data_IF_670946861412
#
_entry.id   IF_670946861412
#
_cell.length_a   1.000
_cell.length_b   1.000
_cell.length_c   1.000
_cell.angle_alpha   90.00
_cell.angle_beta   90.00
_cell.angle_gamma   90.00
#
_symmetry.space_group_name_H-M   'P 1'
#
loop_
_entity.id
_entity.type
_entity.pdbx_description
1 polymer ?
#
# COMPACT_ATOMS: atom_id res chain seq x y z
N UNK A 1 -12.43 -35.65 44.34
CA UNK A 1 -13.38 -36.03 43.18
C UNK A 1 -12.55 -36.02 42.03
N UNK A 2 -11.96 -36.78 41.55
CA UNK A 2 -11.05 -37.27 40.42
C UNK A 2 -11.25 -38.15 39.44
N UNK A 3 -11.80 -37.75 38.62
CA UNK A 3 -11.96 -38.48 37.34
C UNK A 3 -10.98 -38.69 35.87
N UNK A 4 -10.12 -39.76 35.97
CA UNK A 4 -9.54 -39.84 34.81
C UNK A 4 -10.28 -40.27 34.26
N UNK A 5 -10.26 -40.07 32.80
CA UNK A 5 -10.26 -40.82 31.34
C UNK A 5 -9.34 -40.98 30.40
N UNK A 6 -8.87 -42.11 30.50
CA UNK A 6 -7.92 -42.78 29.15
C UNK A 6 -8.69 -43.63 28.39
N UNK A 7 -8.42 -43.10 27.20
CA UNK A 7 -7.40 -44.07 25.95
C UNK A 7 -9.08 -44.28 25.01
N UNK A 8 -8.63 -44.72 23.62
CA UNK A 8 -8.95 -45.18 22.54
C UNK A 8 -10.06 -44.66 21.85
N UNK A 9 -10.23 -44.60 20.59
CA UNK A 9 -9.45 -45.38 19.60
C UNK A 9 -9.01 -44.33 18.07
N UNK A 10 -8.09 -44.63 17.27
CA UNK A 10 -7.94 -44.32 16.18
C UNK A 10 -8.53 -44.49 15.38
N UNK A 11 -9.05 -43.68 14.26
CA UNK A 11 -9.57 -43.74 13.20
C UNK A 11 -9.39 -42.42 12.42
N UNK A 12 -8.53 -43.44 11.34
CA UNK A 12 -8.16 -43.13 9.56
C UNK A 12 -8.81 -42.05 9.13
N UNK A 13 -8.05 -40.99 8.74
CA UNK A 13 -8.54 -39.65 7.75
C UNK A 13 -8.55 -40.22 6.33
N UNK A 14 -9.25 -40.74 6.22
CA UNK A 14 -9.23 -41.50 4.32
C UNK A 14 -9.13 -40.51 3.70
N UNK A 15 -7.78 -40.31 2.65
CA UNK A 15 -7.67 -39.78 1.62
C UNK A 15 -9.17 -39.93 0.61
N UNK A 16 -9.71 -38.52 0.52
CA UNK A 16 -10.87 -38.64 -0.67
C UNK A 16 -9.47 -38.37 -2.13
N UNK A 17 -9.45 -39.30 -2.64
CA UNK A 17 -9.02 -39.71 -3.91
C UNK A 17 -10.30 -39.91 -4.68
N UNK A 18 -10.45 -38.91 -5.31
CA UNK A 18 -11.36 -38.20 -6.61
C UNK A 18 -11.66 -39.41 -6.99
N UNK A 19 -12.61 -40.07 -7.43
CA UNK A 19 -13.07 -41.12 -7.73
C UNK A 19 -13.18 -41.13 -9.19
N UNK A 20 -12.08 -42.16 -9.56
CA UNK A 20 -11.79 -43.14 -11.19
C UNK A 20 -12.85 -43.30 -12.00
N UNK A 21 -14.05 -42.42 -11.67
CA UNK A 21 -15.12 -42.70 -12.93
C UNK A 21 -15.57 -41.50 -14.20
N UNK A 22 -14.65 -41.03 -14.70
CA UNK A 22 -15.14 -39.91 -15.78
C UNK A 22 -13.65 -40.81 -16.93
N UNK A 23 -12.77 -41.59 -16.71
CA UNK A 23 -11.81 -42.05 -18.33
C UNK A 23 -12.34 -42.39 -18.70
N UNK A 24 -13.33 -43.76 -18.40
CA UNK A 24 -13.84 -44.48 -19.18
C UNK A 24 -14.90 -44.48 -20.95
N UNK A 25 -15.40 -43.75 -20.40
CA UNK A 25 -16.26 -43.27 -21.41
C UNK A 25 -15.82 -42.40 -22.84
N UNK A 26 -14.24 -41.95 -22.42
CA UNK A 26 -13.56 -41.14 -23.55
C UNK A 26 -13.14 -41.85 -24.09
N UNK A 27 -12.37 -43.10 -23.98
CA UNK A 27 -12.02 -44.17 -24.59
C UNK A 27 -12.80 -45.07 -25.82
N UNK A 28 -14.04 -45.08 -25.30
CA UNK A 28 -14.87 -45.95 -26.01
C UNK A 28 -15.32 -44.86 -27.45
N UNK A 29 -15.07 -43.93 -28.15
CA UNK A 29 -15.41 -43.16 -29.37
C UNK A 29 -14.09 -42.64 -29.90
N UNK A 30 -13.14 -43.23 -29.71
CA UNK A 30 -11.80 -43.20 -30.04
C UNK A 30 -11.31 -41.99 -30.61
N UNK A 31 -11.89 -40.85 -29.72
CA UNK A 31 -11.41 -39.75 -29.75
C UNK A 31 -10.92 -39.27 -28.68
N UNK A 32 -9.21 -40.02 -28.49
CA UNK A 32 -8.08 -39.25 -27.60
C UNK A 32 -8.05 -37.46 -27.29
N UNK A 33 -8.44 -37.47 -26.51
CA UNK A 33 -8.69 -35.83 -26.22
C UNK A 33 -6.99 -35.38 -25.95
N UNK A 34 -6.99 -35.12 -27.09
CA UNK A 34 -5.53 -33.91 -27.84
C UNK A 34 -5.59 -32.92 -26.78
N UNK A 35 -5.02 -33.19 -25.44
CA UNK A 35 -4.71 -32.07 -24.80
C UNK A 35 -3.82 -30.80 -25.89
N UNK A 36 -4.59 -29.63 -25.59
CA UNK A 36 -3.89 -28.32 -26.27
C UNK A 36 -2.85 -28.43 -25.96
N UNK A 37 -1.67 -28.94 -26.82
CA UNK A 37 -0.34 -28.59 -26.79
C UNK A 37 -0.25 -27.39 -26.30
N UNK A 38 0.41 -27.35 -24.69
CA UNK A 38 0.32 -26.14 -23.64
C UNK A 38 1.75 -25.48 -24.36
N UNK A 39 1.73 -24.70 -25.67
CA UNK A 39 3.05 -23.95 -25.89
C UNK A 39 3.24 -23.07 -24.89
N UNK A 40 3.92 -22.99 -24.19
CA UNK A 40 4.51 -22.35 -22.95
C UNK A 40 5.15 -20.94 -23.53
N UNK A 41 4.03 -19.84 -23.22
CA UNK A 41 3.77 -18.51 -23.67
C UNK A 41 5.37 -18.07 -23.29
N UNK A 42 6.32 -18.96 -22.47
CA UNK A 42 7.70 -18.41 -22.11
C UNK A 42 8.63 -19.22 -22.74
N UNK A 43 9.05 -19.76 -23.41
CA UNK A 43 9.61 -20.43 -24.05
C UNK A 43 10.32 -19.76 -24.78
N UNK A 44 12.18 -19.81 -24.47
CA UNK A 44 13.04 -19.07 -24.84
C UNK A 44 13.58 -19.70 -26.24
N UNK A 45 13.21 -20.86 -26.65
CA UNK A 45 14.19 -21.46 -27.20
C UNK A 45 13.75 -21.00 -28.65
N UNK A 46 12.02 -20.54 -29.19
CA UNK A 46 12.04 -20.34 -30.62
C UNK A 46 12.49 -18.86 -30.70
N UNK A 47 12.84 -18.08 -29.64
CA UNK A 47 13.48 -16.93 -30.12
C UNK A 47 15.16 -17.44 -29.76
N UNK A 48 15.86 -17.47 -28.80
CA UNK A 48 17.26 -18.04 -29.56
C UNK A 48 17.79 -18.51 -30.95
N UNK A 49 16.64 -19.28 -31.50
CA UNK A 49 16.66 -19.85 -32.72
C UNK A 49 16.53 -18.96 -34.05
N UNK A 50 15.65 -18.18 -33.91
CA UNK A 50 15.34 -17.20 -34.78
C UNK A 50 16.72 -16.30 -34.46
N UNK A 51 17.38 -15.68 -33.40
CA UNK A 51 18.45 -15.27 -33.31
C UNK A 51 19.72 -15.89 -33.44
N UNK A 52 20.24 -17.11 -33.27
CA UNK A 52 20.93 -17.71 -33.63
C UNK A 52 21.66 -17.76 -35.07
N UNK A 53 20.44 -17.03 -35.95
CA UNK A 53 20.91 -17.32 -37.18
C UNK A 53 22.13 -15.75 -37.86
N UNK A 54 21.88 -15.21 -36.53
CA UNK A 54 22.98 -13.71 -36.96
C UNK A 54 23.96 -14.09 -36.05
N UNK A 55 24.32 -15.08 -35.30
CA UNK A 55 25.57 -14.95 -34.55
C UNK A 55 26.82 -15.27 -35.30
N UNK A 56 26.75 -16.17 -36.84
CA UNK A 56 27.88 -16.09 -37.40
C UNK A 56 28.22 -14.51 -38.33
N UNK A 57 27.25 -14.17 -38.59
CA UNK A 57 27.52 -12.31 -38.92
C UNK A 57 28.12 -11.89 -37.97
N UNK A 58 27.69 -11.94 -36.73
CA UNK A 58 28.78 -10.89 -35.72
C UNK A 58 29.87 -11.77 -35.69
N UNK A 59 30.03 -12.97 -35.40
CA UNK A 59 31.47 -13.54 -35.39
C UNK A 59 32.16 -13.35 -36.43
N UNK A 60 32.24 -13.16 -37.60
CA UNK A 60 32.84 -11.99 -38.56
C UNK A 60 33.14 -10.94 -38.49
N UNK A 61 32.21 -10.11 -38.18
CA UNK A 61 31.79 -8.59 -38.15
C UNK A 61 33.35 -8.27 -36.80
N UNK A 62 32.67 -9.07 -35.17
CA UNK A 62 34.09 -9.15 -34.40
C UNK A 62 35.38 -9.45 -35.10
N UNK A 63 35.28 -10.50 -36.33
CA UNK A 63 37.34 -10.84 -36.46
C UNK A 63 37.57 -10.33 -36.77
N UNK A 64 36.67 -9.29 -38.27
CA UNK A 64 36.65 -8.68 -39.29
C UNK A 64 37.29 -7.03 -38.67
N UNK A 65 36.42 -6.36 -37.33
CA UNK A 65 37.01 -5.15 -36.26
C UNK A 65 38.33 -5.53 -35.66
N UNK A 66 38.12 -6.56 -35.22
CA UNK A 66 39.79 -6.49 -34.66
C UNK A 66 40.67 -7.00 -35.24
N UNK A 67 41.05 -7.27 -36.57
CA UNK A 67 41.94 -7.60 -37.21
C UNK A 67 42.15 -6.42 -37.99
N UNK A 68 41.16 -4.84 -38.27
CA UNK A 68 41.30 -4.12 -39.24
C UNK A 68 42.36 -2.79 -38.20
N UNK A 69 43.31 -2.38 -39.27
CA UNK A 69 43.85 -0.74 -38.39
C UNK A 69 43.24 -0.14 -39.33
N UNK A 70 43.40 0.91 -38.88
CA UNK A 70 43.49 2.39 -39.91
C UNK A 70 44.36 3.22 -39.96
N UNK A 71 44.48 3.36 -41.29
CA UNK A 71 46.19 3.80 -41.35
C UNK A 71 45.93 5.40 -42.43
N UNK A 72 44.56 5.21 -43.12
CA UNK A 72 44.56 6.39 -44.39
C UNK A 72 42.69 6.69 -44.12
N UNK A 73 42.69 7.45 -45.26
CA UNK A 73 41.55 7.75 -45.26
C UNK A 73 40.17 7.05 -45.95
N UNK A 74 41.01 6.17 -46.53
CA UNK A 74 40.09 5.15 -47.34
C UNK A 74 39.76 3.86 -46.11
N UNK A 75 40.91 3.75 -45.48
CA UNK A 75 40.80 2.54 -44.56
C UNK A 75 39.73 3.19 -43.04
N UNK A 76 39.67 4.72 -43.02
CA UNK A 76 38.77 5.27 -42.32
C UNK A 76 37.54 5.15 -42.63
N UNK A 77 36.80 5.18 -44.26
CA UNK A 77 35.61 5.14 -44.69
C UNK A 77 35.06 3.57 -44.55
N UNK A 78 36.03 2.88 -44.94
CA UNK A 78 35.72 1.51 -44.31
C UNK A 78 35.43 0.73 -43.30
N UNK A 79 35.65 1.53 -41.64
CA UNK A 79 35.67 1.21 -40.73
C UNK A 79 34.35 2.25 -40.13
N UNK A 80 34.04 2.87 -40.94
CA UNK A 80 32.63 3.67 -40.59
C UNK A 80 31.17 3.04 -41.20
N UNK A 81 31.70 2.20 -42.39
CA UNK A 81 30.78 1.41 -43.62
C UNK A 81 30.44 0.22 -42.77
N UNK A 82 31.61 -0.33 -42.05
CA UNK A 82 31.28 -1.67 -41.00
C UNK A 82 30.63 -1.34 -39.31
N UNK A 83 30.89 -0.07 -39.34
CA UNK A 83 30.40 0.61 -38.14
C UNK A 83 28.86 0.77 -38.44
N UNK A 84 28.38 1.25 -39.89
CA UNK A 84 27.14 1.36 -39.98
C UNK A 84 26.56 0.44 -40.43
N UNK A 85 26.84 -0.84 -40.62
CA UNK A 85 26.23 -2.06 -40.75
C UNK A 85 26.13 -3.05 -39.36
N UNK A 86 27.04 -2.81 -38.68
CA UNK A 86 26.96 -3.12 -37.23
C UNK A 86 26.11 -2.91 -36.36
N UNK A 87 26.03 -1.85 -36.68
CA UNK A 87 24.30 -1.08 -35.78
C UNK A 87 23.11 -1.18 -36.59
N UNK A 88 23.47 -1.45 -37.95
CA UNK A 88 21.94 -1.73 -38.44
C UNK A 88 21.37 -3.08 -38.56
N UNK A 89 22.29 -4.19 -38.36
CA UNK A 89 22.72 -6.01 -37.64
C UNK A 89 21.72 -5.70 -35.90
N UNK A 90 22.27 -4.44 -35.60
CA UNK A 90 21.78 -4.47 -33.68
C UNK A 90 20.75 -3.63 -33.71
N UNK A 91 20.51 -2.84 -34.69
CA UNK A 91 18.64 -2.63 -34.41
C UNK A 91 17.71 -3.49 -34.96
N UNK A 92 17.97 -4.53 -35.77
CA UNK A 92 17.14 -5.72 -36.33
C UNK A 92 17.35 -6.73 -35.39
N UNK A 93 18.36 -7.19 -34.68
CA UNK A 93 18.05 -7.94 -33.38
C UNK A 93 17.27 -7.54 -32.52
N UNK A 94 17.17 -6.29 -31.87
CA UNK A 94 16.20 -5.36 -31.01
C UNK A 94 15.04 -5.34 -31.86
N UNK A 95 14.95 -5.19 -32.92
CA UNK A 95 13.53 -5.03 -33.22
C UNK A 95 12.90 -6.62 -33.23
N UNK A 96 13.44 -7.63 -33.71
CA UNK A 96 12.96 -9.08 -33.93
C UNK A 96 12.56 -9.39 -32.39
N UNK A 97 13.17 -8.98 -31.33
CA UNK A 97 13.22 -9.30 -30.08
C UNK A 97 12.11 -8.20 -29.68
N UNK A 98 12.15 -7.24 -29.79
CA UNK A 98 10.90 -6.18 -28.95
C UNK A 98 9.52 -6.68 -29.88
N UNK A 99 9.54 -7.26 -30.77
CA UNK A 99 7.99 -7.89 -31.76
C UNK A 99 7.43 -9.37 -30.79
N UNK A 100 8.56 -9.75 -30.66
CA UNK A 100 8.13 -11.30 -29.41
C UNK A 100 8.09 -11.04 -27.89
N UNK A 101 7.88 -9.94 -27.37
CA UNK A 101 7.60 -9.35 -26.28
C UNK A 101 6.60 -8.46 -26.05
N UNK A 102 6.07 -8.04 -27.15
CA UNK A 102 5.02 -7.11 -27.32
C UNK A 102 3.43 -7.94 -27.17
N UNK A 103 3.18 -8.84 -27.36
CA UNK A 103 2.31 -9.28 -27.10
C UNK A 103 2.15 -9.71 -25.28
N UNK A 104 2.98 -10.37 -24.74
CA UNK A 104 3.67 -10.78 -23.44
C UNK A 104 3.55 -9.16 -22.67
N UNK A 105 4.20 -8.14 -23.12
CA UNK A 105 3.90 -6.67 -22.76
C UNK A 105 2.61 -6.00 -22.63
N UNK A 106 1.70 -6.19 -23.76
CA UNK A 106 0.38 -6.13 -23.62
C UNK A 106 -0.43 -6.67 -22.90
N UNK A 107 -0.39 -8.15 -22.65
CA UNK A 107 -0.99 -9.17 -21.68
C UNK A 107 -0.92 -8.67 -20.54
N UNK A 108 0.40 -8.92 -20.04
CA UNK A 108 0.89 -7.54 -18.38
C UNK A 108 0.54 -6.41 -18.03
N UNK A 109 0.16 -5.59 -19.34
CA UNK A 109 0.05 -4.08 -19.06
C UNK A 109 -1.70 -4.09 -18.55
N UNK A 110 -2.53 -5.04 -19.71
CA UNK A 110 -3.79 -5.31 -19.27
C UNK A 110 -4.07 -6.50 -17.94
N UNK A 111 -3.17 -6.93 -17.33
CA UNK A 111 -3.26 -7.42 -15.80
C UNK A 111 -3.49 -6.52 -14.80
N UNK A 112 -2.30 -5.97 -14.94
CA UNK A 112 -2.08 -4.85 -14.21
C UNK A 112 -3.18 -3.34 -13.86
N UNK A 113 -3.64 -3.23 -15.46
CA UNK A 113 -4.52 -2.58 -15.62
C UNK A 113 -5.78 -3.09 -14.58
N UNK A 114 -6.10 -4.65 -14.60
CA UNK A 114 -7.39 -5.06 -14.09
C UNK A 114 -6.84 -5.01 -12.82
N UNK A 115 -6.09 -5.34 -12.26
CA UNK A 115 -5.34 -5.01 -10.58
C UNK A 115 -5.90 -3.86 -10.21
N UNK A 116 -5.31 -3.13 -10.99
CA UNK A 116 -5.64 -1.39 -10.35
C UNK A 116 -6.80 -1.03 -10.57
N UNK A 117 -7.69 -1.45 -11.01
CA UNK A 117 -9.00 -1.28 -11.36
C UNK A 117 -9.85 -1.50 -9.84
N UNK A 118 -9.56 -2.58 -9.61
CA UNK A 118 -9.99 -3.07 -8.27
C UNK A 118 -9.64 -2.80 -7.13
N UNK A 119 -7.77 -2.70 -7.15
CA UNK A 119 -7.32 -1.81 -5.80
C UNK A 119 -7.62 -0.42 -5.97
N UNK A 120 -7.77 0.53 -6.71
CA UNK A 120 -8.43 1.72 -6.82
C UNK A 120 -9.80 1.40 -6.35
N UNK A 121 -10.58 0.55 -6.50
CA UNK A 121 -11.56 1.14 -6.05
C UNK A 121 -11.90 0.37 -4.64
N UNK A 122 -10.99 -0.58 -4.36
CA UNK A 122 -11.01 -0.63 -2.58
C UNK A 122 -9.78 -0.01 -1.64
N UNK A 123 -9.37 1.31 -2.73
CA UNK A 123 -8.54 2.13 -1.76
C UNK A 123 -9.68 3.23 -1.42
N UNK A 124 -10.74 3.64 -2.66
CA UNK A 124 -11.67 4.40 -2.39
C UNK A 124 -12.68 4.37 -1.42
N UNK A 125 -13.07 2.92 -1.05
CA UNK A 125 -13.29 2.44 0.27
C UNK A 125 -13.22 2.68 1.14
N UNK A 126 -11.86 2.40 1.60
CA UNK A 126 -11.13 2.77 2.78
C UNK A 126 -10.92 4.28 2.75
N UNK A 127 -10.89 4.99 1.82
CA UNK A 127 -10.77 6.69 2.01
C UNK A 127 -11.90 7.05 2.37
N UNK A 128 -13.13 6.49 1.82
CA UNK A 128 -14.43 6.46 2.26
C UNK A 128 -14.81 6.53 3.75
N UNK A 129 -14.55 5.16 3.91
CA UNK A 129 -14.34 4.66 5.93
C UNK A 129 -13.63 5.78 6.89
N UNK A 130 -12.24 5.71 6.14
CA UNK A 130 -11.31 7.16 6.98
C UNK A 130 -12.46 8.03 7.49
N UNK A 131 -12.91 8.95 6.21
CA UNK A 131 -13.52 10.20 6.34
C UNK A 131 -14.56 10.40 7.35
N UNK A 132 -15.82 9.11 6.77
CA UNK A 132 -16.67 8.83 7.91
C UNK A 132 -15.92 8.24 9.69
N UNK A 133 -15.01 7.54 9.53
CA UNK A 133 -14.48 7.52 10.54
C UNK A 133 -13.92 8.78 11.26
N UNK A 134 -13.59 9.60 10.70
CA UNK A 134 -12.67 11.09 11.63
C UNK A 134 -14.48 11.97 11.83
N UNK A 135 -15.46 12.30 10.54
CA UNK A 135 -16.17 12.62 11.40
C UNK A 135 -16.79 12.35 12.57
N UNK A 136 -17.57 11.15 13.09
CA UNK A 136 -17.83 10.60 13.44
C UNK A 136 -16.72 10.42 14.86
N UNK A 137 -15.24 10.34 15.04
CA UNK A 137 -14.45 10.77 15.86
C UNK A 137 -14.89 12.04 16.83
N UNK A 138 -14.48 12.91 15.61
CA UNK A 138 -14.89 14.55 15.94
C UNK A 138 -16.57 14.96 16.39
N UNK A 139 -17.76 14.16 16.23
CA UNK A 139 -18.73 14.24 16.79
C UNK A 139 -19.12 13.75 17.97
N UNK A 140 -18.54 12.21 17.96
CA UNK A 140 -18.18 11.83 19.85
C UNK A 140 -17.33 13.06 20.02
N UNK A 141 -16.26 13.28 20.07
CA UNK A 141 -15.32 14.03 20.86
C UNK A 141 -16.66 15.35 21.49
N UNK A 142 -17.29 15.92 20.79
CA UNK A 142 -18.29 17.11 20.75
C UNK A 142 -18.92 16.73 21.86
N UNK A 143 -19.85 15.44 21.98
CA UNK A 143 -20.52 14.89 23.10
C UNK A 143 -20.33 14.93 24.15
N UNK A 144 -18.71 14.18 24.35
CA UNK A 144 -18.66 13.68 25.83
C UNK A 144 -18.05 15.18 26.19
N UNK A 145 -17.46 16.36 25.26
CA UNK A 145 -17.28 17.28 26.43
C UNK A 145 -18.55 17.80 26.87
N UNK A 146 -19.64 17.76 26.28
CA UNK A 146 -21.06 18.72 26.39
C UNK A 146 -21.48 17.94 27.75
N UNK A 147 -21.53 16.44 27.78
CA UNK A 147 -21.74 15.81 28.58
C UNK A 147 -21.06 15.88 29.96
N UNK A 148 -19.95 15.84 30.01
CA UNK A 148 -18.77 16.83 30.97
C UNK A 148 -19.10 17.58 31.26
N UNK A 149 -19.07 18.70 30.60
CA UNK A 149 -19.91 20.46 31.03
C UNK A 149 -20.96 20.32 31.75
N UNK A 150 -22.04 19.35 31.35
CA UNK A 150 -23.25 19.39 32.08
C UNK A 150 -23.35 18.70 33.21
N UNK A 151 -22.26 17.35 33.67
CA UNK A 151 -21.79 16.99 34.50
C UNK A 151 -20.91 17.83 35.74
N UNK A 152 -20.08 18.75 35.37
CA UNK A 152 -19.19 19.64 35.74
C UNK A 152 -20.50 20.72 36.52
N UNK A 153 -21.19 21.55 36.01
CA UNK A 153 -22.24 22.49 36.08
C UNK A 153 -23.29 22.01 36.76
N UNK A 154 -23.79 20.77 36.64
CA UNK A 154 -24.96 19.92 37.91
C UNK A 154 -24.42 19.62 38.88
N UNK A 155 -23.06 19.20 39.33
CA UNK A 155 -22.36 18.71 40.14
C UNK A 155 -21.59 20.37 41.33
N UNK A 156 -21.33 21.41 40.66
CA UNK A 156 -21.10 22.67 41.09
C UNK A 156 -22.32 23.11 41.72
N UNK A 157 -23.78 22.83 40.80
CA UNK A 157 -24.38 23.69 41.57
C UNK A 157 -25.14 22.64 43.01
N UNK A 158 -24.64 21.81 42.81
CA UNK A 158 -25.35 20.79 44.18
C UNK A 158 -24.74 21.09 45.04
N UNK A 159 -22.86 21.08 45.26
CA UNK A 159 -21.98 21.99 45.87
C UNK A 159 -22.13 22.90 46.06
N UNK A 160 -22.53 24.11 45.26
CA UNK A 160 -23.34 24.97 46.20
C UNK A 160 -24.34 24.96 47.05
N UNK A 161 -25.34 24.28 46.75
CA UNK A 161 -25.84 23.97 47.61
C UNK A 161 -26.35 23.70 49.26
N UNK A 162 -25.24 22.45 48.93
CA UNK A 162 -24.78 21.68 50.35
C UNK A 162 -23.52 22.72 51.21
N UNK A 163 -23.44 23.66 50.12
CA UNK A 163 -21.89 24.95 51.29
C UNK A 163 -23.18 25.79 51.89
N UNK A 164 -24.41 26.46 50.57
CA UNK A 164 -25.27 26.90 51.56
C UNK A 164 -25.93 26.60 52.61
N UNK A 165 -26.39 25.72 52.57
CA UNK A 165 -26.81 24.86 53.93
C UNK A 165 -26.17 24.30 54.77
N UNK A 166 -24.51 24.26 54.85
CA UNK A 166 -23.93 24.01 55.80
C UNK A 166 -23.51 24.93 56.30
N UNK A 167 -23.51 26.01 55.66
CA UNK A 167 -23.51 27.71 56.27
C UNK A 167 -24.70 28.07 57.53
N UNK A 168 -25.85 27.60 56.79
CA UNK A 168 -27.12 28.08 57.36
C UNK A 168 -27.08 27.43 59.05
N UNK A 169 -26.44 26.06 58.83
CA UNK A 169 -26.59 24.93 60.10
C UNK A 169 -25.43 25.07 60.91
N UNK A 170 -23.75 26.29 60.47
CA UNK A 170 -23.08 26.29 61.55
C UNK A 170 -22.22 24.48 61.18
N UNK A 171 -22.05 23.96 59.97
CA UNK A 171 -21.50 22.29 60.18
C UNK A 171 -20.60 22.59 58.72
N UNK A 172 -19.59 22.11 58.67
CA UNK A 172 -18.53 22.25 58.09
C UNK A 172 -19.19 21.87 56.57
N UNK A 173 -18.68 22.19 55.60
CA UNK A 173 -19.04 21.52 54.28
C UNK A 173 -18.71 20.11 53.68
N UNK A 174 -19.80 19.09 53.34
CA UNK A 174 -18.97 17.79 52.86
C UNK A 174 -18.81 17.74 51.38
N UNK A 175 -17.15 17.75 51.15
CA UNK A 175 -17.15 18.04 49.57
C UNK A 175 -17.88 17.02 48.75
N UNK A 176 -18.10 17.01 47.97
CA UNK A 176 -18.83 15.87 47.10
C UNK A 176 -17.43 15.63 46.35
N UNK A 177 -17.45 14.22 46.61
CA UNK A 177 -15.95 14.08 45.27
C UNK A 177 -16.31 14.28 44.02
N UNK A 178 -14.97 14.89 43.49
CA UNK A 178 -15.15 14.78 41.77
C UNK A 178 -15.58 13.80 41.07
N UNK A 179 -16.47 13.71 40.03
CA UNK A 179 -17.71 13.08 39.48
C UNK A 179 -16.12 12.60 38.21
N UNK A 180 -15.75 11.45 38.47
CA UNK A 180 -15.02 10.59 37.81
C UNK A 180 -15.53 10.39 36.44
N UNK A 181 -14.48 11.22 35.08
CA UNK A 181 -15.18 11.20 33.62
C UNK A 181 -15.31 10.21 33.08
N UNK A 182 -15.73 9.73 32.02
CA UNK A 182 -15.82 8.27 31.47
C UNK A 182 -14.41 8.17 30.80
N UNK A 183 -14.30 7.19 31.27
CA UNK A 183 -12.58 6.73 30.54
C UNK A 183 -12.50 6.90 29.09
N UNK A 184 -11.29 7.21 28.59
CA UNK A 184 -11.09 6.92 27.21
C UNK A 184 -10.65 5.45 26.81
N UNK A 185 -11.91 5.49 25.71
CA UNK A 185 -11.58 3.99 25.58
C UNK A 185 -10.13 3.25 24.44
N UNK A 186 -10.71 2.22 24.89
CA UNK A 186 -9.40 1.50 24.12
C UNK A 186 -10.04 1.32 22.93
N UNK A 187 -8.78 1.26 21.98
CA UNK A 187 -8.89 0.62 20.45
C UNK A 187 -10.01 -0.41 19.98
N UNK A 188 -11.04 -0.08 18.88
CA UNK A 188 -11.75 -1.43 18.77
C UNK A 188 -11.04 -2.12 17.89
N UNK A 189 -10.67 -3.46 19.38
CA UNK A 189 -10.27 -4.43 18.59
C UNK A 189 -11.14 -5.46 17.91
N UNK A 190 -10.93 -6.17 16.80
CA UNK A 190 -11.74 -6.97 15.77
C UNK A 190 -11.05 -8.63 15.77
N UNK A 191 -11.63 -9.23 14.94
CA UNK A 191 -10.99 -10.61 14.65
C UNK A 191 -10.26 -10.39 13.76
N UNK A 192 -10.53 -9.65 12.77
CA UNK A 192 -9.40 -9.56 11.72
C UNK A 192 -8.76 -8.45 11.57
N UNK A 193 -8.66 -7.70 12.53
CA UNK A 193 -7.86 -6.87 12.96
C UNK A 193 -7.70 -5.41 13.70
N UNK A 194 -7.36 -4.46 14.02
CA UNK A 194 -6.96 -3.81 14.76
C UNK A 194 -7.50 -2.26 14.03
N UNK A 195 -8.39 -1.24 14.48
CA UNK A 195 -8.25 -0.07 14.04
C UNK A 195 -8.21 0.61 15.30
N UNK A 196 -7.56 1.81 15.18
CA UNK A 196 -6.74 3.21 16.20
C UNK A 196 -6.67 4.33 16.01
N UNK A 197 -6.98 5.30 16.54
CA UNK A 197 -7.17 6.24 16.36
C UNK A 197 -5.31 6.92 16.51
N UNK A 198 -4.96 7.31 15.74
CA UNK A 198 -3.58 7.89 15.95
C UNK A 198 -3.58 9.62 15.62
N UNK A 199 -3.45 10.32 16.72
CA UNK A 199 -2.64 12.04 16.99
C UNK A 199 -1.75 11.67 15.75
N UNK A 200 -1.95 12.92 14.70
CA UNK A 200 -1.29 13.16 13.64
C UNK A 200 -1.05 15.02 13.18
N UNK A 201 0.00 15.36 13.68
CA UNK A 201 0.39 16.73 13.81
C UNK A 201 0.18 17.03 12.04
N UNK A 202 -0.72 17.91 11.39
CA UNK A 202 -0.49 18.31 10.47
C UNK A 202 -0.99 19.57 9.85
N UNK A 203 -0.61 20.43 8.89
CA UNK A 203 -0.32 21.73 8.46
C UNK A 203 -1.51 21.69 7.57
N UNK A 204 -2.34 23.08 7.67
CA UNK A 204 -3.23 23.34 6.94
C UNK A 204 -2.33 24.01 5.56
N UNK A 205 -2.36 23.31 4.00
CA UNK A 205 -1.95 23.52 3.19
C UNK A 205 -2.65 24.67 2.17
N UNK A 206 -3.48 25.32 2.37
CA UNK A 206 -4.31 26.26 2.18
C UNK A 206 -3.93 27.79 2.54
N UNK A 207 -4.07 27.97 3.60
CA UNK A 207 -3.62 28.64 4.31
C UNK A 207 -2.26 29.71 5.02
N UNK A 208 -1.68 30.29 4.01
CA UNK A 208 -0.13 30.69 3.54
C UNK A 208 0.35 32.18 3.63
N UNK A 209 0.69 32.65 4.66
CA UNK A 209 1.29 34.11 4.85
C UNK A 209 2.83 33.66 4.40
N UNK A 210 3.18 33.88 3.01
CA UNK A 210 4.50 33.86 2.76
C UNK A 210 5.65 34.54 3.67
N UNK A 211 4.92 36.10 4.00
CA UNK A 211 5.74 37.08 4.64
C UNK A 211 5.82 36.99 6.30
N UNK A 212 5.47 36.19 6.92
CA UNK A 212 5.70 35.59 8.08
C UNK A 212 6.65 34.16 8.44
N UNK A 213 6.63 33.55 7.05
CA UNK A 213 7.66 31.46 6.96
C UNK A 213 9.46 32.51 6.74
N UNK A 214 9.87 32.07 8.22
CA UNK A 214 11.19 32.28 7.91
C UNK A 214 12.06 31.89 6.18
N UNK A 215 12.73 32.62 6.52
CA UNK A 215 13.68 32.49 5.10
C UNK A 215 14.04 30.76 4.84
N UNK A 216 14.11 29.88 5.86
CA UNK A 216 14.67 28.65 6.02
C UNK A 216 13.56 27.67 4.96
N UNK A 217 12.57 28.19 5.07
CA UNK A 217 11.01 27.33 5.00
C UNK A 217 10.17 28.00 3.24
N UNK A 218 10.73 29.17 3.02
CA UNK A 218 10.26 30.23 1.96
C UNK A 218 10.27 29.43 0.65
N UNK A 219 11.23 28.29 0.45
CA UNK A 219 10.37 27.67 -0.61
C UNK A 219 9.97 26.60 0.02
N UNK A 220 8.13 26.24 -0.12
CA UNK A 220 7.86 25.44 0.22
C UNK A 220 8.03 23.62 -0.11
N UNK A 221 8.93 23.51 0.36
CA UNK A 221 9.08 21.54 0.29
C UNK A 221 8.51 21.51 1.49
N UNK A 222 7.40 21.02 1.44
CA UNK A 222 6.40 20.09 2.39
C UNK A 222 7.06 19.23 2.91
N UNK A 223 8.17 18.48 2.60
CA UNK A 223 8.77 17.64 3.52
C UNK A 223 10.13 18.74 4.37
N UNK A 224 10.10 19.81 4.45
CA UNK A 224 10.70 20.30 5.44
C UNK A 224 9.81 20.59 6.41
N UNK A 225 8.91 21.67 6.12
CA UNK A 225 8.12 21.62 7.22
C UNK A 225 7.17 20.08 7.72
N UNK A 226 7.15 19.34 6.95
CA UNK A 226 6.71 18.09 7.98
C UNK A 226 7.92 17.56 8.76
N UNK A 227 9.19 17.54 8.61
CA UNK A 227 10.12 17.53 9.08
C UNK A 227 10.47 18.25 10.75
N UNK A 228 10.56 19.11 10.70
CA UNK A 228 9.83 20.45 11.33
C UNK A 228 8.92 20.25 12.43
N UNK A 229 7.44 20.05 12.59
CA UNK A 229 6.59 19.30 13.05
C UNK A 229 7.03 18.16 13.54
N UNK A 230 7.66 17.30 12.94
CA UNK A 230 8.58 15.65 13.54
C UNK A 230 9.31 15.94 14.73
N UNK A 231 9.96 17.37 14.41
CA UNK A 231 10.87 18.08 15.49
C UNK A 231 10.51 18.63 16.69
N UNK A 232 9.08 18.52 16.83
CA UNK A 232 8.56 19.18 18.15
C UNK A 232 8.17 20.90 17.71
N UNK A 233 8.40 21.39 16.37
CA UNK A 233 7.95 22.91 16.23
C UNK A 233 6.41 22.77 15.96
N UNK A 234 6.10 23.50 16.90
CA UNK A 234 4.02 23.68 16.92
C UNK A 234 4.08 24.68 16.20
N UNK A 235 4.66 25.65 16.23
CA UNK A 235 4.20 27.46 15.66
C UNK A 235 5.42 27.63 14.63
N UNK A 236 5.16 27.43 13.63
CA UNK A 236 5.37 28.42 12.82
C UNK A 236 4.81 29.53 11.96
N UNK A 237 5.32 31.05 12.31
CA UNK A 237 4.80 31.41 11.63
C UNK A 237 3.92 31.74 10.63
N UNK A 238 3.12 31.68 10.09
CA UNK A 238 2.36 31.72 8.43
C UNK A 238 2.10 30.12 8.20
N UNK A 239 1.70 29.68 9.24
CA UNK A 239 1.38 28.58 9.01
C UNK A 239 0.46 27.54 9.82
N UNK A 240 -0.77 27.56 9.80
CA UNK A 240 -1.72 26.59 10.80
C UNK A 240 -1.42 25.25 11.14
N UNK A 241 -0.93 24.96 12.16
CA UNK A 241 -0.49 23.38 12.43
C UNK A 241 -1.47 22.92 13.40
N UNK A 242 -2.18 21.46 13.17
CA UNK A 242 -3.56 21.48 13.73
C UNK A 242 -3.36 19.46 14.41
N UNK A 243 -3.82 19.31 15.13
CA UNK A 243 -3.48 18.03 15.67
C UNK A 243 -5.07 16.85 14.58
N UNK A 244 -4.27 16.55 13.61
CA UNK A 244 -5.74 15.61 13.03
C UNK A 244 -5.98 14.35 13.74
N UNK A 245 -6.93 13.41 13.61
CA UNK A 245 -7.24 12.36 14.54
C UNK A 245 -7.77 11.68 13.31
N UNK A 246 -6.14 10.76 12.78
CA UNK A 246 -6.24 9.57 11.38
C UNK A 246 -6.50 8.45 11.83
N UNK A 247 -7.12 7.69 11.48
CA UNK A 247 -7.96 6.61 11.38
C UNK A 247 -6.86 5.53 10.82
N UNK A 248 -5.88 4.69 11.71
CA UNK A 248 -5.14 3.58 11.18
C UNK A 248 -5.77 2.42 11.16
N UNK A 249 -5.62 1.66 10.08
CA UNK A 249 -6.20 0.24 10.13
C UNK A 249 -4.97 -0.95 9.59
N UNK A 250 -4.59 -1.81 10.70
CA UNK A 250 -3.48 -2.23 10.82
C UNK A 250 -4.38 -4.22 10.76
N UNK A 251 -4.17 -4.77 9.61
CA UNK A 251 -4.51 -6.14 9.35
C UNK A 251 -3.60 -6.88 10.03
#
# INVERSE_FOLDING_TARGET
MTIDFNKSAGANRESVTPKTGSAEWFNALGLKPTLPTTINPFDIEPAKAELSVHEEAIKEMVAKSRAFKITDDESNSMAVQMGLQAKKLAKRIKEAGADKTKEHRLFTGAVRNLVKVYTDMLEDIETGLKGKFRVYSRLKEIKQKEDERKLQEANRKLQAEIDRDAKKKKIDPVQLPEVALPQKQAPTRTEKGSASIRKKWTWDKETYDFSKIPDEYKMIDGPAISKAIKAAVRNIPGIRIFQDDVPVWRT
#
